data_IF_712576583720
#
_entry.id   IF_712576583720
#
_cell.length_a   1.000
_cell.length_b   1.000
_cell.length_c   1.000
_cell.angle_alpha   90.00
_cell.angle_beta   90.00
_cell.angle_gamma   90.00
#
_symmetry.space_group_name_H-M   'P 1'
#
loop_
_entity.id
_entity.type
_entity.pdbx_description
1 polymer ?
#
# COMPACT_ATOMS: atom_id res chain seq x y z
N UNK A 1 7.55 -1.49 -2.71
CA UNK A 1 7.06 -0.68 -1.81
C UNK A 1 5.48 -1.41 -1.15
N UNK A 2 5.57 -1.84 -0.07
CA UNK A 2 3.97 -1.87 0.24
C UNK A 2 3.61 -0.97 1.26
N UNK A 3 2.73 -0.22 1.92
CA UNK A 3 2.53 0.35 3.25
C UNK A 3 1.19 0.22 3.16
N UNK A 4 0.58 0.30 4.59
CA UNK A 4 -0.51 0.16 5.17
C UNK A 4 -0.60 1.73 6.10
N UNK A 5 -1.89 2.35 5.29
CA UNK A 5 -2.30 3.72 5.78
C UNK A 5 -3.23 3.76 6.74
N UNK A 6 -2.79 4.07 8.36
CA UNK A 6 -3.61 3.61 9.32
C UNK A 6 -4.64 4.88 9.67
N UNK A 7 -4.02 6.15 9.48
CA UNK A 7 -4.81 7.31 8.77
C UNK A 7 -4.07 8.49 8.17
N UNK A 8 -5.38 9.06 7.60
CA UNK A 8 -4.82 10.36 7.09
C UNK A 8 -5.16 10.11 5.47
N UNK A 9 -5.00 10.89 4.66
CA UNK A 9 -5.33 10.87 2.84
C UNK A 9 -4.16 10.16 2.68
N UNK A 10 -4.08 9.51 1.67
CA UNK A 10 -3.25 8.82 0.53
C UNK A 10 -2.10 10.10 -0.18
N UNK A 11 -2.74 10.74 -0.64
CA UNK A 11 -2.02 11.81 -1.33
C UNK A 11 -0.92 12.64 -0.77
N UNK A 12 -1.25 12.72 0.88
CA UNK A 12 -0.32 13.40 1.98
C UNK A 12 1.02 12.33 2.30
N UNK A 13 0.39 11.33 2.20
CA UNK A 13 1.35 9.82 2.33
C UNK A 13 2.27 9.86 1.44
N UNK A 14 1.78 9.94 0.33
CA UNK A 14 3.02 9.96 -1.01
C UNK A 14 3.55 10.79 -1.47
N UNK A 15 2.94 12.70 -0.95
CA UNK A 15 3.95 13.32 -1.20
C UNK A 15 5.19 13.29 -0.23
N UNK A 16 5.09 12.48 1.19
CA UNK A 16 5.79 12.48 2.14
C UNK A 16 6.83 11.39 1.79
N UNK A 17 6.48 10.15 0.90
CA UNK A 17 7.22 9.55 0.36
C UNK A 17 8.16 9.74 -1.10
N UNK A 18 7.41 10.90 -1.58
CA UNK A 18 8.05 11.34 -2.79
C UNK A 18 9.37 12.21 -2.07
N UNK A 19 9.22 13.02 -0.80
CA UNK A 19 9.89 13.82 -0.37
C UNK A 19 11.21 12.97 0.35
N UNK A 20 11.19 11.97 0.80
CA UNK A 20 11.90 11.14 1.88
C UNK A 20 12.82 10.17 0.50
N UNK A 21 12.53 9.91 -0.62
CA UNK A 21 12.85 9.04 -1.49
C UNK A 21 13.59 9.83 -2.50
N UNK A 22 13.64 11.54 -2.33
CA UNK A 22 14.29 12.44 -3.60
C UNK A 22 13.81 12.29 -4.42
N UNK A 23 12.22 11.56 -5.01
CA UNK A 23 11.79 11.27 -6.35
C UNK A 23 10.40 12.18 -6.51
N UNK A 24 10.29 11.95 -7.94
CA UNK A 24 8.49 12.24 -8.18
C UNK A 24 8.00 10.95 -8.17
N UNK A 25 6.58 11.11 -7.68
CA UNK A 25 5.75 9.72 -8.00
C UNK A 25 4.91 9.98 -9.11
N UNK A 26 4.72 9.18 -10.02
CA UNK A 26 3.48 9.21 -10.78
C UNK A 26 2.70 7.81 -10.84
N UNK A 27 1.12 8.77 -11.18
CA UNK A 27 0.35 7.46 -11.05
C UNK A 27 0.31 5.80 -12.04
N UNK A 28 -0.17 5.19 -11.80
CA UNK A 28 0.44 4.08 -12.40
C UNK A 28 -1.12 4.21 -12.97
N UNK A 29 -0.44 3.95 -15.06
CA UNK A 29 -1.36 4.13 -15.99
C UNK A 29 -2.50 2.82 -16.03
N UNK A 30 -2.54 1.81 -15.45
CA UNK A 30 -3.73 0.57 -15.13
C UNK A 30 -4.19 0.86 -14.23
N UNK A 31 -3.84 1.20 -13.29
CA UNK A 31 -4.20 1.38 -11.74
C UNK A 31 -5.10 3.16 -11.11
N UNK A 32 -5.87 3.51 -11.73
CA UNK A 32 -5.71 4.87 -11.60
C UNK A 32 -6.99 5.36 -10.69
N UNK A 33 -8.25 4.01 -9.98
CA UNK A 33 -8.45 3.71 -8.80
C UNK A 33 -7.72 3.33 -7.46
N UNK A 34 -6.43 2.88 -7.64
CA UNK A 34 -5.72 2.26 -6.75
C UNK A 34 -4.86 3.61 -6.01
N UNK A 35 -4.44 3.66 -4.44
CA UNK A 35 -3.90 3.99 -4.37
C UNK A 35 -1.94 3.66 -4.68
N UNK A 36 -1.69 4.01 -5.48
CA UNK A 36 -0.80 3.35 -6.43
C UNK A 36 0.32 3.93 -7.49
N UNK A 37 1.13 4.48 -6.57
CA UNK A 37 2.42 5.24 -7.24
C UNK A 37 3.27 4.42 -7.70
N UNK A 38 4.43 5.04 -9.19
CA UNK A 38 5.47 4.92 -9.34
C UNK A 38 6.48 6.03 -9.59
N UNK A 39 7.84 5.28 -9.55
CA UNK A 39 9.07 6.07 -9.56
C UNK A 39 10.30 5.31 -10.50
N UNK A 40 10.70 6.05 -10.93
CA UNK A 40 11.67 5.37 -12.40
C UNK A 40 13.32 6.01 -11.07
N UNK A 41 14.04 5.02 -11.45
CA UNK A 41 15.69 4.81 -10.45
C UNK A 41 16.60 4.75 -11.26
N UNK A 42 17.82 5.07 -11.28
CA UNK A 42 18.81 4.67 -11.22
C UNK A 42 20.06 4.19 -10.28
N UNK A 43 21.26 3.14 -10.18
CA UNK A 43 21.51 2.50 -9.61
C UNK A 43 23.18 2.19 -10.36
N UNK A 44 24.33 2.67 -8.90
CA UNK A 44 25.13 1.91 -9.42
C UNK A 44 25.18 0.59 -9.35
N UNK A 45 25.94 0.00 -10.32
CA UNK A 45 25.83 -1.86 -10.09
C UNK A 45 27.75 -2.32 -10.07
N UNK A 46 27.94 -2.69 -8.62
CA UNK A 46 28.77 -3.53 -8.83
C UNK A 46 29.08 -4.61 -9.79
N UNK A 47 30.42 -4.17 -10.22
CA UNK A 47 31.29 -5.26 -11.22
C UNK A 47 30.31 -6.78 -10.83
N UNK A 48 30.75 -7.24 -11.56
CA UNK A 48 29.82 -9.26 -11.80
C UNK A 48 28.60 -8.96 -11.12
N UNK A 49 27.55 -7.99 -10.81
CA UNK A 49 26.16 -8.29 -10.57
C UNK A 49 25.66 -8.13 -12.03
N UNK A 50 24.55 -9.05 -12.14
CA UNK A 50 23.56 -8.83 -12.99
C UNK A 50 22.28 -8.45 -12.89
N UNK A 51 21.92 -7.60 -12.11
CA UNK A 51 20.97 -6.99 -11.83
C UNK A 51 20.34 -5.56 -12.77
N UNK A 52 19.57 -4.95 -12.75
CA UNK A 52 19.19 -3.75 -13.69
C UNK A 52 19.94 -2.36 -13.21
N UNK A 53 20.40 -1.70 -14.08
CA UNK A 53 21.07 -0.08 -13.65
C UNK A 53 19.20 0.88 -13.50
N UNK A 54 18.74 0.65 -14.24
CA UNK A 54 17.49 1.42 -14.19
C UNK A 54 16.10 0.53 -13.97
N UNK A 55 15.31 0.79 -13.04
CA UNK A 55 14.77 0.03 -12.23
C UNK A 55 13.07 0.95 -11.91
N UNK A 56 12.17 0.44 -11.84
CA UNK A 56 10.40 1.31 -11.28
C UNK A 56 10.38 0.56 -9.92
N UNK A 57 9.94 1.27 -9.21
CA UNK A 57 10.02 1.26 -8.15
C UNK A 57 8.50 1.21 -7.84
N UNK A 58 7.51 0.57 -7.44
CA UNK A 58 6.24 0.73 -7.31
C UNK A 58 6.03 1.05 -5.40
N UNK A 59 4.90 1.97 -5.17
CA UNK A 59 4.32 2.37 -3.74
C UNK A 59 2.90 2.12 -3.97
N UNK A 60 2.47 0.95 -3.42
CA UNK A 60 1.12 0.56 -3.52
C UNK A 60 0.65 1.12 -1.83
N UNK A 61 -0.55 2.15 -1.50
CA UNK A 61 -0.84 1.97 0.01
C UNK A 61 -2.16 1.54 0.14
N UNK A 62 -2.29 0.45 1.00
CA UNK A 62 -3.99 -0.09 1.79
C UNK A 62 -3.93 0.89 2.96
N UNK A 63 -5.37 1.19 2.99
CA UNK A 63 -6.17 1.82 3.93
C UNK A 63 -6.56 0.80 4.62
N UNK A 64 -6.06 0.89 6.43
CA UNK A 64 -6.70 0.33 7.10
C UNK A 64 -7.65 0.70 7.42
N UNK A 65 -9.33 0.86 7.22
CA UNK A 65 -10.20 1.19 7.56
C UNK A 65 -10.33 0.67 8.78
N UNK A 66 -10.52 1.06 9.80
CA UNK A 66 -11.56 0.84 11.34
C UNK A 66 -12.51 0.01 10.54
N UNK A 67 -12.92 -0.58 10.15
CA UNK A 67 -14.46 -1.48 10.29
C UNK A 67 -15.27 -0.93 11.73
N UNK A 68 -16.04 -0.05 12.04
CA UNK A 68 -16.91 -0.41 13.10
C UNK A 68 -17.39 -2.07 12.89
N UNK A 69 -17.06 -2.78 13.60
CA UNK A 69 -17.19 -3.79 13.12
C UNK A 69 -18.79 -4.20 13.80
N UNK A 70 -19.55 -3.90 13.36
CA UNK A 70 -20.84 -3.88 13.86
C UNK A 70 -20.63 -5.86 13.49
N UNK A 71 -20.46 -6.12 15.02
CA UNK A 71 -20.61 -7.47 14.99
C UNK A 71 -21.93 -8.54 15.32
N UNK A 72 -22.86 -7.29 15.23
CA UNK A 72 -24.33 -8.21 15.32
C UNK A 72 -24.82 -8.39 13.99
N UNK A 73 -24.20 -8.40 12.65
CA UNK A 73 -24.03 -9.16 11.45
C UNK A 73 -23.30 -11.03 11.09
N UNK A 74 -22.46 -11.26 12.21
CA UNK A 74 -21.90 -12.05 11.92
C UNK A 74 -21.96 -13.49 13.09
N UNK A 75 -23.37 -13.06 13.71
CA UNK A 75 -23.65 -14.42 14.77
C UNK A 75 -24.93 -14.40 14.14
N UNK A 76 -25.46 -15.70 13.73
CA UNK A 76 -26.59 -15.55 13.99
C UNK A 76 -26.74 -15.62 15.40
N UNK A 77 -28.12 -15.77 16.34
CA UNK A 77 -28.63 -15.66 17.46
C UNK A 77 -28.89 -17.12 18.01
N UNK A 78 -28.34 -17.83 17.37
CA UNK A 78 -29.10 -19.89 17.50
C UNK A 78 -27.91 -20.08 17.89
N UNK A 79 -26.97 -20.44 18.39
CA UNK A 79 -25.96 -21.85 19.24
C UNK A 79 -25.86 -21.35 20.40
N UNK A 80 -26.57 -21.22 21.13
CA UNK A 80 -26.81 -21.11 22.87
C UNK A 80 -27.55 -22.16 23.63
N UNK A 81 -28.13 -22.64 22.62
CA UNK A 81 -28.93 -23.83 23.29
C UNK A 81 -27.67 -25.33 22.59
N UNK A 82 -27.67 -26.36 23.55
CA UNK A 82 -26.85 -27.26 24.18
C UNK A 82 -25.16 -27.35 24.13
N UNK A 83 -24.95 -26.88 25.21
CA UNK A 83 -23.95 -27.63 25.99
C UNK A 83 -23.91 -26.99 27.31
N UNK A 84 -24.84 -28.56 27.87
CA UNK A 84 -24.49 -28.60 29.20
C UNK A 84 -24.17 -27.87 30.51
#
# INVERSE_FOLDING_TARGET
MLGYLLKGMPEIAFKNIALAVARDLSDHPDFSERNHKTSDHDRTVPTGKKYPVKFRCHYLLLQLTKQNADYSRCFPDNLLEDSI
#
